data_IF_718315670827
#
_entry.id   IF_718315670827
#
_cell.length_a   1.000
_cell.length_b   1.000
_cell.length_c   1.000
_cell.angle_alpha   90.00
_cell.angle_beta   90.00
_cell.angle_gamma   90.00
#
_symmetry.space_group_name_H-M   'P 1'
#
loop_
_entity.id
_entity.type
_entity.pdbx_description
1 polymer ?
#
# COMPACT_ATOMS: atom_id res chain seq x y z
N UNK A 1 58.24 30.84 19.84
CA UNK A 1 57.67 31.20 21.61
C UNK A 1 57.22 30.39 22.02
N UNK A 2 56.82 29.60 22.28
CA UNK A 2 57.61 28.40 23.58
C UNK A 2 57.17 29.50 24.73
N UNK A 3 56.06 28.47 25.37
CA UNK A 3 55.92 27.54 26.87
C UNK A 3 54.46 27.00 27.10
N UNK A 4 54.57 25.96 27.39
CA UNK A 4 55.03 25.00 28.31
C UNK A 4 53.74 24.92 29.82
N UNK A 5 53.37 23.65 29.64
CA UNK A 5 52.85 23.12 31.35
C UNK A 5 51.47 23.57 31.47
N UNK A 6 50.45 22.42 31.76
CA UNK A 6 50.63 21.49 32.55
C UNK A 6 48.90 20.78 32.34
N UNK A 7 48.79 19.50 32.65
CA UNK A 7 47.13 19.15 32.17
C UNK A 7 46.22 18.76 33.73
N UNK A 8 44.91 19.30 33.91
CA UNK A 8 44.24 19.39 34.99
C UNK A 8 43.49 17.84 34.43
N UNK A 9 43.75 16.78 35.21
CA UNK A 9 43.42 15.64 35.29
C UNK A 9 41.92 16.07 36.35
N UNK A 10 41.07 15.94 35.69
CA UNK A 10 39.69 15.85 37.40
C UNK A 10 38.99 14.67 36.42
N UNK A 11 39.30 13.65 36.90
CA UNK A 11 38.41 12.14 36.77
C UNK A 11 37.12 12.61 38.32
N UNK A 12 36.28 13.02 37.87
CA UNK A 12 34.65 12.95 38.98
C UNK A 12 34.12 12.69 38.31
N UNK A 13 33.35 11.42 38.85
CA UNK A 13 32.15 10.64 38.54
C UNK A 13 32.09 10.07 37.46
N UNK A 14 32.34 8.55 37.50
CA UNK A 14 31.40 7.50 37.45
C UNK A 14 30.00 7.27 36.96
N UNK A 15 30.09 7.52 35.66
CA UNK A 15 28.34 7.35 35.08
C UNK A 15 28.90 7.08 33.99
N UNK A 16 29.01 5.46 33.48
CA UNK A 16 28.99 4.76 31.95
C UNK A 16 27.98 5.51 31.43
N UNK A 17 28.97 6.24 30.07
CA UNK A 17 27.88 6.57 29.21
C UNK A 17 27.34 5.57 28.22
N UNK A 18 26.38 5.27 28.02
CA UNK A 18 25.60 4.13 27.47
C UNK A 18 25.70 4.96 25.89
N UNK A 19 26.92 4.12 25.51
CA UNK A 19 26.28 4.51 24.29
C UNK A 19 25.24 3.89 23.40
N UNK A 20 24.02 4.87 23.45
CA UNK A 20 22.86 4.39 22.85
C UNK A 20 23.64 4.10 20.74
N UNK A 21 23.52 2.49 21.11
CA UNK A 21 23.95 2.36 19.30
C UNK A 21 22.26 2.17 18.95
N UNK A 22 22.14 3.13 17.88
CA UNK A 22 21.20 3.07 17.08
C UNK A 22 20.58 2.03 16.22
N UNK A 23 20.09 1.29 17.51
CA UNK A 23 19.50 0.41 16.70
C UNK A 23 18.68 0.96 15.77
N UNK A 24 18.65 1.30 14.20
CA UNK A 24 17.72 1.72 13.54
C UNK A 24 17.42 0.26 12.95
N UNK A 25 17.00 -1.11 13.28
CA UNK A 25 16.18 -1.93 12.52
C UNK A 25 15.13 -1.04 11.69
N UNK A 26 15.39 -0.93 10.68
CA UNK A 26 14.42 -0.60 9.89
C UNK A 26 13.28 -1.76 9.87
N UNK A 27 11.95 -1.57 10.42
CA UNK A 27 11.00 -2.90 10.59
C UNK A 27 10.99 -3.42 8.69
N UNK A 28 11.82 -4.37 9.40
CA UNK A 28 11.76 -5.14 7.81
C UNK A 28 9.73 -6.02 7.47
N UNK A 29 9.72 -5.03 6.49
CA UNK A 29 8.32 -5.70 5.99
C UNK A 29 8.49 -6.37 5.88
N UNK A 30 7.14 -7.03 6.10
CA UNK A 30 6.46 -8.52 6.22
C UNK A 30 6.56 -8.45 4.92
N UNK A 31 6.98 -9.22 3.90
CA UNK A 31 6.34 -10.17 2.70
C UNK A 31 4.68 -10.35 2.88
N UNK A 32 4.10 -9.68 2.32
CA UNK A 32 2.62 -10.06 1.87
C UNK A 32 2.31 -11.02 0.79
N UNK A 33 1.76 -11.84 1.25
CA UNK A 33 1.28 -12.62 -0.69
C UNK A 33 -0.16 -11.91 -0.68
N UNK A 34 -0.95 -12.26 -2.17
CA UNK A 34 -1.85 -11.94 -2.81
C UNK A 34 -3.10 -13.04 -1.71
N UNK A 35 -2.72 -14.03 -1.48
CA UNK A 35 -3.41 -14.64 -0.66
C UNK A 35 -3.81 -14.19 0.93
N UNK A 36 -2.88 -13.86 1.53
CA UNK A 36 -2.63 -12.98 2.96
C UNK A 36 -3.90 -11.73 2.42
N UNK A 37 -3.84 -10.94 1.65
CA UNK A 37 -4.22 -9.59 1.32
C UNK A 37 -5.58 -10.27 0.87
N UNK A 38 -6.08 -11.00 0.77
CA UNK A 38 -7.22 -12.40 0.22
C UNK A 38 -8.05 -11.97 1.35
N UNK A 39 -7.11 -13.08 2.38
CA UNK A 39 -7.83 -13.58 3.67
C UNK A 39 -8.17 -12.00 4.81
N UNK A 40 -6.96 -11.33 4.73
CA UNK A 40 -7.78 -9.80 5.45
C UNK A 40 -8.38 -9.49 4.94
N UNK A 41 -8.92 -8.97 3.75
CA UNK A 41 -10.10 -8.85 3.07
C UNK A 41 -11.33 -9.38 3.17
N UNK A 42 -11.39 -10.32 3.47
CA UNK A 42 -12.16 -11.16 3.77
C UNK A 42 -12.68 -11.57 5.23
N UNK A 43 -11.73 -10.95 5.97
CA UNK A 43 -12.14 -10.84 7.55
C UNK A 43 -12.84 -9.46 7.64
N UNK A 44 -12.67 -8.44 6.79
CA UNK A 44 -13.04 -6.96 6.50
C UNK A 44 -14.45 -7.32 6.19
N UNK A 45 -14.28 -7.87 4.96
CA UNK A 45 -15.71 -8.50 4.11
C UNK A 45 -16.94 -9.09 5.63
N UNK A 46 -16.35 -10.01 5.71
CA UNK A 46 -17.32 -10.13 7.44
C UNK A 46 -17.61 -9.28 8.37
N UNK A 47 -16.35 -8.88 8.67
CA UNK A 47 -16.90 -7.64 9.44
C UNK A 47 -17.59 -6.52 9.37
N UNK A 48 -17.63 -6.07 7.31
CA UNK A 48 -18.54 -5.06 7.55
C UNK A 48 -20.38 -5.48 6.82
N UNK A 49 -20.06 -7.07 6.35
CA UNK A 49 -21.72 -7.75 6.15
C UNK A 49 -21.82 -7.93 7.32
N UNK A 50 -21.65 -7.84 8.36
CA UNK A 50 -22.24 -8.23 10.10
C UNK A 50 -22.80 -6.97 10.53
N UNK A 51 -21.75 -5.79 10.42
CA UNK A 51 -22.13 -4.43 10.93
C UNK A 51 -23.27 -3.91 10.42
N UNK A 52 -23.17 -3.78 8.40
CA UNK A 52 -24.26 -3.00 8.03
C UNK A 52 -24.57 -4.67 7.41
N UNK A 53 -25.79 -5.26 7.57
CA UNK A 53 -25.97 -6.32 6.45
C UNK A 53 -26.84 -5.86 5.28
N UNK A 54 -26.68 -6.35 4.15
CA UNK A 54 -27.87 -5.98 2.91
C UNK A 54 -28.41 -7.16 3.06
N UNK A 55 -29.58 -7.78 2.51
CA UNK A 55 -30.22 -8.18 2.30
C UNK A 55 -30.11 -9.15 1.38
N UNK A 56 -29.42 -9.48 0.39
CA UNK A 56 -28.82 -10.57 -0.67
C UNK A 56 -27.60 -10.51 -1.30
N UNK A 57 -27.39 -11.86 -2.09
CA UNK A 57 -25.78 -11.40 -2.52
C UNK A 57 -25.80 -10.20 -3.26
N UNK A 58 -27.30 -9.70 -4.44
CA UNK A 58 -27.30 -9.22 -5.02
C UNK A 58 -26.91 -7.44 -5.10
N UNK A 59 -27.70 -7.26 -3.57
CA UNK A 59 -27.71 -5.77 -3.17
C UNK A 59 -25.67 -5.54 -2.62
N UNK A 60 -25.25 -6.73 -2.20
CA UNK A 60 -23.40 -6.57 -1.59
C UNK A 60 -22.80 -6.39 -2.95
N UNK A 61 -23.24 -6.73 -3.84
CA UNK A 61 -22.45 -7.15 -5.25
C UNK A 61 -22.47 -5.63 -5.77
N UNK A 62 -23.96 -4.92 -6.01
CA UNK A 62 -24.37 -4.04 -6.26
C UNK A 62 -23.44 -3.01 -5.22
N UNK A 63 -23.69 -2.73 -4.01
CA UNK A 63 -23.07 -1.82 -3.22
C UNK A 63 -21.61 -1.97 -3.53
N UNK A 64 -20.85 -3.23 -3.92
CA UNK A 64 -19.77 -2.85 -4.08
C UNK A 64 -19.24 -2.39 -5.35
N UNK A 65 -19.32 -2.84 -6.27
CA UNK A 65 -20.11 -2.25 -7.53
C UNK A 65 -19.51 -0.62 -7.49
N UNK A 66 -21.04 0.00 -7.13
CA UNK A 66 -20.87 1.99 -6.58
C UNK A 66 -19.65 2.06 -5.78
N UNK A 67 -19.03 1.05 -4.66
CA UNK A 67 -17.73 1.74 -3.94
C UNK A 67 -16.68 1.28 -4.97
N UNK A 68 -16.33 0.76 -6.01
CA UNK A 68 -15.00 1.08 -6.88
C UNK A 68 -15.45 2.42 -7.64
N UNK A 69 -16.55 2.49 -7.99
CA UNK A 69 -16.92 3.50 -9.04
C UNK A 69 -16.60 5.03 -8.20
N UNK A 70 -16.78 5.00 -7.13
CA UNK A 70 -16.44 5.82 -5.91
C UNK A 70 -14.96 6.27 -5.97
N UNK A 71 -13.73 5.32 -5.51
CA UNK A 71 -12.74 5.37 -5.14
C UNK A 71 -12.15 5.50 -6.80
N UNK A 72 -12.46 4.68 -7.59
CA UNK A 72 -11.80 4.99 -9.13
C UNK A 72 -11.87 6.77 -9.90
N UNK A 73 -13.27 7.46 -9.12
CA UNK A 73 -13.83 9.09 -9.34
C UNK A 73 -12.35 9.87 -8.64
N UNK A 74 -11.96 9.40 -6.95
CA UNK A 74 -11.44 9.52 -6.26
C UNK A 74 -9.72 9.85 -6.67
N UNK A 75 -9.02 8.62 -7.15
CA UNK A 75 -8.08 8.18 -7.73
C UNK A 75 -7.68 8.81 -9.04
N UNK A 76 -9.29 8.91 -9.91
CA UNK A 76 -9.08 9.59 -10.68
C UNK A 76 -8.61 11.48 -10.75
N UNK A 77 -9.25 12.03 -9.56
CA UNK A 77 -8.88 13.86 -9.28
C UNK A 77 -7.45 13.96 -8.78
N UNK A 78 -7.26 12.52 -8.05
CA UNK A 78 -5.81 13.11 -7.41
C UNK A 78 -4.93 12.50 -8.89
N UNK A 79 -5.01 11.76 -9.79
CA UNK A 79 -4.09 12.01 -10.71
C UNK A 79 -4.14 12.93 -11.35
N UNK A 80 -5.30 13.32 -11.69
CA UNK A 80 -5.33 14.65 -12.73
C UNK A 80 -4.72 15.67 -12.18
N UNK A 81 -5.04 15.97 -10.57
CA UNK A 81 -4.30 16.95 -9.85
C UNK A 81 -3.27 16.88 -10.20
N UNK A 82 -2.20 15.51 -10.00
CA UNK A 82 -0.54 15.75 -9.90
C UNK A 82 -0.19 15.78 -11.37
N UNK A 83 -0.87 15.76 -12.52
CA UNK A 83 -0.97 16.27 -14.19
C UNK A 83 -0.78 17.87 -13.96
N UNK A 84 -1.28 18.34 -13.02
CA UNK A 84 -1.82 19.93 -13.22
C UNK A 84 -2.99 19.65 -14.20
N UNK A 85 -3.59 19.21 -14.80
CA UNK A 85 -5.01 19.24 -15.24
C UNK A 85 -5.63 19.90 -14.21
N UNK A 86 -6.04 19.58 -12.82
CA UNK A 86 -7.09 20.39 -11.96
C UNK A 86 -7.31 21.75 -12.20
N UNK A 87 -8.37 22.04 -11.49
CA UNK A 87 -8.12 23.88 -11.64
C UNK A 87 -7.40 24.36 -10.70
N UNK A 88 -6.44 25.73 -10.89
CA UNK A 88 -5.55 26.14 -10.42
C UNK A 88 -5.11 26.02 -8.71
N UNK A 89 -6.59 26.25 -7.71
CA UNK A 89 -6.72 26.35 -6.73
C UNK A 89 -6.67 24.96 -6.01
N UNK A 90 -6.38 23.84 -6.51
CA UNK A 90 -5.96 22.38 -6.29
C UNK A 90 -4.31 22.04 -6.64
N UNK A 91 -3.95 23.05 -7.13
CA UNK A 91 -2.21 22.60 -8.00
C UNK A 91 -1.50 22.54 -6.59
N UNK A 92 -1.41 23.12 -5.39
CA UNK A 92 -0.53 23.29 -4.50
C UNK A 92 -0.77 22.32 -3.08
N UNK A 93 -0.83 21.50 -3.44
CA UNK A 93 -1.44 19.98 -2.99
C UNK A 93 -1.05 18.73 -3.40
N UNK A 94 -0.27 18.92 -3.96
CA UNK A 94 0.19 17.49 -4.98
C UNK A 94 0.83 16.78 -3.92
N UNK A 95 0.60 15.65 -3.18
CA UNK A 95 1.32 14.22 -2.36
C UNK A 95 0.93 12.90 -3.32
N UNK A 96 2.53 12.50 -3.48
CA UNK A 96 2.19 10.97 -3.79
C UNK A 96 1.72 9.96 -2.88
N UNK A 97 1.61 10.84 -1.71
CA UNK A 97 1.14 9.46 -0.64
C UNK A 97 -0.28 9.17 -0.57
N UNK A 98 -1.57 10.71 -1.49
CA UNK A 98 -3.08 10.45 -1.77
C UNK A 98 -2.97 9.69 -2.72
N UNK A 99 -2.40 9.66 -3.87
CA UNK A 99 -2.47 8.38 -5.00
C UNK A 99 -2.20 7.11 -4.59
N UNK A 100 -1.13 6.73 -3.87
CA UNK A 100 -0.82 5.63 -2.75
C UNK A 100 -2.19 5.39 -1.84
N UNK A 101 -2.33 5.95 -1.47
CA UNK A 101 -3.88 5.44 -0.98
C UNK A 101 -4.90 5.26 -1.52
N UNK A 102 -5.28 6.46 -2.70
CA UNK A 102 -7.00 5.93 -3.53
C UNK A 102 -6.43 4.56 -4.09
N UNK A 103 -5.08 4.40 -4.71
CA UNK A 103 -5.08 3.44 -5.06
C UNK A 103 -5.18 1.98 -4.85
N UNK A 104 -4.90 2.16 -2.83
CA UNK A 104 -4.99 1.23 -2.06
C UNK A 104 -6.43 1.24 -1.78
N UNK A 105 -7.33 1.67 -2.34
CA UNK A 105 -8.64 1.97 -1.77
C UNK A 105 -9.66 1.08 -3.01
N UNK A 106 -8.96 1.75 -4.41
CA UNK A 106 -9.40 1.12 -5.46
C UNK A 106 -8.90 -0.34 -5.68
N UNK A 107 -7.79 -0.72 -4.59
CA UNK A 107 -7.53 -2.54 -5.00
C UNK A 107 -8.48 -2.83 -4.10
N UNK A 108 -8.91 -2.21 -2.07
CA UNK A 108 -9.26 -2.68 -1.64
C UNK A 108 -11.26 -3.10 -2.03
N UNK A 109 -11.07 -2.22 -2.98
CA UNK A 109 -12.90 -1.93 -3.38
C UNK A 109 -12.82 -3.52 -4.46
N UNK A 110 -11.59 -3.95 -5.39
CA UNK A 110 -11.81 -4.54 -6.08
C UNK A 110 -11.83 -5.97 -5.31
N UNK A 111 -11.27 -6.32 -4.46
CA UNK A 111 -10.73 -7.42 -3.37
C UNK A 111 -12.37 -7.62 -2.87
N UNK A 112 -12.95 -6.83 -2.40
CA UNK A 112 -13.90 -7.12 -1.76
C UNK A 112 -15.29 -7.65 -2.71
N UNK A 113 -15.09 -7.18 -3.84
CA UNK A 113 -15.75 -7.60 -4.85
C UNK A 113 -15.69 -8.88 -5.65
N UNK A 114 -13.96 -9.32 -5.66
CA UNK A 114 -13.58 -10.27 -6.02
C UNK A 114 -14.08 -11.59 -4.94
N UNK A 115 -14.57 -11.04 -3.64
CA UNK A 115 -15.02 -11.75 -2.18
C UNK A 115 -16.38 -12.11 -2.31
N UNK A 116 -17.10 -11.24 -2.62
CA UNK A 116 -18.83 -11.59 -3.15
C UNK A 116 -19.10 -12.29 -4.17
N UNK A 117 -18.59 -11.99 -5.12
CA UNK A 117 -18.20 -12.83 -5.70
C UNK A 117 -17.78 -14.44 -6.07
N UNK A 118 -16.95 -14.90 -5.14
CA UNK A 118 -16.57 -15.88 -5.04
C UNK A 118 -15.01 -16.39 -5.99
N UNK A 119 -14.87 -15.23 -6.12
CA UNK A 119 -13.58 -14.91 -7.36
C UNK A 119 -11.95 -15.93 -6.42
N UNK A 120 -11.86 -16.76 -7.29
CA UNK A 120 -10.23 -17.19 -6.79
C UNK A 120 -9.29 -16.32 -7.32
N UNK A 121 -8.88 -14.78 -6.89
CA UNK A 121 -8.13 -13.67 -7.29
C UNK A 121 -6.68 -14.38 -7.58
N UNK A 122 -6.40 -15.14 -6.99
CA UNK A 122 -5.12 -15.59 -7.05
C UNK A 122 -5.16 -16.29 -8.69
N UNK A 123 -5.80 -17.57 -8.50
CA UNK A 123 -5.55 -18.29 -9.93
C UNK A 123 -6.06 -17.54 -11.15
N UNK A 124 -7.41 -16.45 -11.04
CA UNK A 124 -7.31 -15.31 -12.21
C UNK A 124 -5.83 -14.52 -12.16
N UNK A 125 -5.51 -13.90 -11.52
CA UNK A 125 -4.51 -13.24 -11.69
C UNK A 125 -3.43 -14.08 -12.59
N UNK A 126 -2.98 -15.39 -12.18
CA UNK A 126 -2.58 -16.08 -12.58
C UNK A 126 -2.43 -16.43 -13.99
N UNK A 127 -3.49 -16.74 -14.23
CA UNK A 127 -4.22 -16.77 -15.83
C UNK A 127 -3.79 -15.81 -16.40
N UNK A 128 -4.36 -14.48 -16.30
CA UNK A 128 -4.53 -13.02 -17.01
C UNK A 128 -2.91 -12.66 -17.10
N UNK A 129 -1.76 -13.52 -16.42
CA UNK A 129 -0.08 -13.05 -15.99
C UNK A 129 0.34 -13.84 -17.43
N UNK A 130 -0.26 -15.23 -17.38
CA UNK A 130 0.30 -16.41 -18.61
C UNK A 130 -0.49 -15.88 -19.88
N UNK A 131 -1.36 -15.07 -19.94
CA UNK A 131 -2.20 -15.00 -21.05
C UNK A 131 -1.44 -13.84 -21.90
N UNK A 132 -0.68 -12.76 -20.50
CA UNK A 132 -0.31 -11.74 -20.97
C UNK A 132 1.16 -11.84 -21.60
N UNK A 133 1.84 -12.93 -21.10
CA UNK A 133 3.34 -13.18 -21.64
C UNK A 133 2.80 -14.22 -22.91
N UNK A 134 2.06 -14.82 -23.20
CA UNK A 134 2.03 -15.55 -24.48
C UNK A 134 1.43 -14.56 -25.58
N UNK A 135 0.55 -13.48 -25.21
CA UNK A 135 0.34 -12.75 -26.11
C UNK A 135 1.16 -11.69 -26.72
N UNK A 136 2.02 -11.03 -25.67
CA UNK A 136 3.50 -10.46 -26.40
C UNK A 136 4.64 -11.13 -26.20
N UNK A 137 4.68 -12.19 -26.49
CA UNK A 137 5.70 -13.31 -26.90
C UNK A 137 7.16 -13.26 -25.66
N UNK A 138 6.68 -12.62 -24.58
CA UNK A 138 7.84 -12.21 -23.69
C UNK A 138 8.83 -13.34 -23.27
N UNK A 139 8.14 -14.26 -23.33
CA UNK A 139 9.52 -15.34 -22.73
C UNK A 139 9.94 -15.93 -24.18
N UNK A 140 9.42 -15.76 -25.27
CA UNK A 140 10.32 -16.00 -25.97
C UNK A 140 11.60 -14.92 -26.38
N UNK A 141 11.46 -14.04 -25.47
CA UNK A 141 12.81 -12.98 -26.08
C UNK A 141 13.88 -12.50 -24.88
N UNK A 142 13.52 -14.05 -23.72
CA UNK A 142 14.88 -14.11 -22.94
C UNK A 142 16.13 -15.63 -23.24
N UNK A 143 15.45 -16.24 -24.99
CA UNK A 143 16.90 -16.86 -25.39
C UNK A 143 17.90 -16.83 -26.07
N UNK A 144 18.16 -15.86 -26.42
CA UNK A 144 19.19 -14.98 -26.93
C UNK A 144 20.34 -14.41 -26.39
#
# INVERSE_FOLDING_TARGET
MSDQNRPLTQTVDGQAVATVADDHSVPTTVSMSIKDLVASYTTISNYLNSRWPLPDGNQRTFARTMKIMEELGELSDEILTSMNLSRDSKIAKFSRENIEDEFADVMACILLLGIELKIDVEAVMRRKIQFTHERYDMDKSQKN
#
